data_IF_374863929452
#
_entry.id   IF_374863929452
#
_cell.length_a   1.000
_cell.length_b   1.000
_cell.length_c   1.000
_cell.angle_alpha   90.00
_cell.angle_beta   90.00
_cell.angle_gamma   90.00
#
_symmetry.space_group_name_H-M   'P 1'
#
loop_
_entity.id
_entity.type
_entity.pdbx_description
1 polymer ?
#
# COMPACT_ATOMS: atom_id res chain seq x y z
N UNK A 1 5.23 1.83 -0.45
CA UNK A 1 6.39 3.08 -0.31
C UNK A 1 5.62 4.31 0.21
N UNK A 2 4.81 4.94 -1.02
CA UNK A 2 3.89 5.90 -0.71
C UNK A 2 2.47 5.76 -1.56
N UNK A 3 1.69 6.84 -0.78
CA UNK A 3 0.33 6.80 -1.60
C UNK A 3 0.22 8.29 -1.79
N UNK A 4 -0.04 9.00 -3.00
CA UNK A 4 -0.12 10.57 -3.46
C UNK A 4 -1.24 10.50 -4.38
N UNK A 5 -2.08 10.04 -4.83
CA UNK A 5 -2.71 9.88 -5.64
C UNK A 5 -4.44 9.31 -5.38
N UNK A 6 -4.91 10.74 -5.18
CA UNK A 6 -6.52 11.21 -4.75
C UNK A 6 -6.98 9.67 -5.28
N UNK A 7 -6.97 9.55 -6.62
CA UNK A 7 -7.77 8.40 -6.65
C UNK A 7 -8.03 7.07 -5.88
N UNK A 8 -6.35 6.70 -6.16
CA UNK A 8 -6.41 5.57 -4.72
C UNK A 8 -6.80 5.61 -3.83
N UNK A 9 -6.63 6.98 -3.16
CA UNK A 9 -6.75 7.46 -1.78
C UNK A 9 -8.18 6.70 -1.34
N UNK A 10 -9.25 7.43 -2.35
CA UNK A 10 -10.21 7.65 -2.54
C UNK A 10 -10.96 6.15 -2.68
N UNK A 11 -10.55 5.63 -3.35
CA UNK A 11 -11.07 4.12 -3.57
C UNK A 11 -11.02 3.20 -2.31
N UNK A 12 -9.81 3.24 -1.45
CA UNK A 12 -9.02 2.64 -0.50
C UNK A 12 -10.57 2.88 0.89
N UNK A 13 -10.76 4.52 0.47
CA UNK A 13 -12.06 5.12 1.62
C UNK A 13 -13.33 4.72 1.11
N UNK A 14 -13.46 3.85 0.21
CA UNK A 14 -15.17 3.57 -0.45
C UNK A 14 -14.72 2.22 0.14
N UNK A 15 -13.73 1.42 -0.17
CA UNK A 15 -13.92 -0.09 0.45
C UNK A 15 -13.95 -0.35 2.20
N UNK A 16 -13.39 0.63 2.43
CA UNK A 16 -13.42 0.75 4.16
C UNK A 16 -15.16 0.99 4.47
N UNK A 17 -15.56 2.01 3.74
CA UNK A 17 -16.76 2.50 4.00
C UNK A 17 -17.73 1.43 3.82
N UNK A 18 -17.84 0.26 2.84
CA UNK A 18 -17.98 -0.57 2.36
C UNK A 18 -17.65 -1.78 3.19
N UNK A 19 -17.08 -1.51 4.61
CA UNK A 19 -17.34 -2.40 5.33
C UNK A 19 -15.56 -3.37 4.89
N UNK A 20 -15.00 -3.29 3.66
CA UNK A 20 -14.20 -4.14 3.52
C UNK A 20 -12.84 -3.94 4.51
N UNK A 21 -12.38 -5.09 5.18
CA UNK A 21 -10.83 -4.83 5.97
C UNK A 21 -9.72 -4.69 5.39
N UNK A 22 -9.61 -3.24 5.61
CA UNK A 22 -8.04 -2.44 4.74
C UNK A 22 -7.34 -2.26 5.56
N UNK A 23 -5.77 -2.86 5.51
CA UNK A 23 -4.21 -2.40 6.66
C UNK A 23 -3.67 -1.70 5.44
N UNK A 24 -2.75 -0.66 5.59
CA UNK A 24 -1.76 -0.40 5.05
C UNK A 24 -0.30 0.02 5.77
N UNK A 25 -0.02 -0.23 5.26
CA UNK A 25 1.71 -0.34 5.56
C UNK A 25 2.61 1.02 4.34
N UNK A 26 3.58 2.05 5.04
CA UNK A 26 4.51 3.26 4.70
C UNK A 26 5.27 3.37 4.76
N UNK A 27 6.12 4.05 4.19
CA UNK A 27 7.45 4.56 4.46
C UNK A 27 7.20 5.98 5.27
N UNK A 28 7.84 5.79 6.36
CA UNK A 28 7.69 6.99 7.56
C UNK A 28 8.05 8.74 6.59
N UNK A 29 9.11 8.18 6.08
CA UNK A 29 10.00 9.58 5.12
C UNK A 29 8.54 10.05 4.20
N UNK A 30 7.94 9.26 3.76
CA UNK A 30 6.42 9.33 2.54
C UNK A 30 5.52 9.63 3.24
N UNK A 31 4.87 9.16 4.32
CA UNK A 31 3.90 9.44 5.19
C UNK A 31 4.03 11.12 5.28
N UNK A 32 4.86 11.86 5.40
CA UNK A 32 4.95 12.96 6.13
C UNK A 32 5.17 13.75 4.64
N UNK A 33 5.44 13.50 3.56
CA UNK A 33 5.59 14.35 2.27
C UNK A 33 4.06 14.85 2.20
N UNK A 34 3.98 16.37 1.94
CA UNK A 34 3.09 17.44 1.00
C UNK A 34 2.82 16.62 -0.10
N UNK A 35 1.11 16.21 -0.28
CA UNK A 35 0.65 15.52 -1.19
C UNK A 35 -0.14 14.14 -0.40
N UNK A 36 0.97 13.62 0.40
CA UNK A 36 0.73 11.87 0.25
C UNK A 36 -0.50 11.90 1.27
N UNK A 37 -1.24 10.70 1.04
CA UNK A 37 -2.89 10.34 1.29
C UNK A 37 -2.62 9.29 2.33
N UNK A 38 -1.56 9.37 3.38
CA UNK A 38 -1.06 8.07 4.13
C UNK A 38 -1.97 8.72 5.53
N UNK A 39 -2.05 10.00 5.92
CA UNK A 39 -2.87 10.98 7.20
C UNK A 39 -3.93 10.97 6.81
N UNK A 40 -4.42 11.15 5.45
CA UNK A 40 -5.88 11.27 5.21
C UNK A 40 -6.45 9.59 6.13
N UNK A 41 -5.74 8.67 5.01
CA UNK A 41 -6.30 7.55 5.29
C UNK A 41 -6.12 6.58 6.98
N UNK A 42 -5.43 7.76 7.33
CA UNK A 42 -5.49 7.09 8.92
C UNK A 42 -6.42 7.90 9.50
N UNK A 43 -6.51 9.31 9.39
CA UNK A 43 -8.36 9.77 10.25
C UNK A 43 -9.46 9.35 9.69
N UNK A 44 -9.56 8.33 7.89
CA UNK A 44 -10.91 8.00 8.41
C UNK A 44 -10.65 6.72 8.83
N UNK A 45 -10.12 6.23 9.90
CA UNK A 45 -10.29 5.04 10.78
C UNK A 45 -9.15 3.44 9.40
N UNK A 46 -9.04 3.91 8.72
CA UNK A 46 -8.34 2.41 8.12
C UNK A 46 -7.12 2.29 8.70
N UNK A 47 -6.77 1.51 9.20
CA UNK A 47 -5.35 0.60 10.33
C UNK A 47 -4.07 0.84 9.33
N UNK A 48 -3.39 2.04 9.61
CA UNK A 48 -1.92 2.08 8.80
C UNK A 48 -0.56 1.99 9.68
N UNK A 49 0.22 1.58 8.86
CA UNK A 49 1.44 1.53 10.31
C UNK A 49 2.51 1.82 9.77
N UNK A 50 3.46 2.62 9.80
CA UNK A 50 4.40 3.29 9.31
C UNK A 50 6.15 2.58 9.48
N UNK A 51 6.85 2.36 8.28
CA UNK A 51 8.24 1.80 8.47
C UNK A 51 9.11 3.02 8.88
N UNK A 52 9.13 3.19 10.46
CA UNK A 52 10.33 3.66 11.26
C UNK A 52 12.02 3.73 11.13
N UNK A 53 12.52 2.73 10.20
CA UNK A 53 13.67 2.36 10.52
C UNK A 53 14.23 3.53 9.21
N UNK A 54 15.49 3.01 9.09
CA UNK A 54 17.11 3.60 8.50
C UNK A 54 16.55 3.49 7.12
N UNK A 55 16.17 2.31 6.82
CA UNK A 55 15.82 1.88 5.23
C UNK A 55 14.78 2.00 5.03
N UNK A 56 14.81 2.47 3.60
CA UNK A 56 12.76 2.70 2.66
C UNK A 56 12.55 1.50 2.48
N UNK A 57 11.38 1.20 2.91
CA UNK A 57 10.23 0.20 2.65
C UNK A 57 10.30 0.53 0.99
N UNK A 58 10.76 -0.21 0.07
CA UNK A 58 10.68 -0.32 -1.15
C UNK A 58 9.35 -1.21 -1.60
N UNK A 59 8.48 -1.72 -1.12
CA UNK A 59 7.72 -2.89 -1.29
C UNK A 59 6.40 -2.20 -2.17
N UNK A 60 5.82 -2.49 -3.25
CA UNK A 60 4.86 -1.93 -4.31
C UNK A 60 4.04 -2.88 -4.29
N UNK A 61 2.81 -3.34 -3.83
CA UNK A 61 2.23 -4.66 -3.97
C UNK A 61 0.68 -4.42 -2.94
N UNK A 62 -0.01 -5.33 -3.48
CA UNK A 62 -1.55 -4.80 -2.83
C UNK A 62 -2.05 -6.46 -2.42
N UNK A 63 -2.80 -6.98 -1.40
CA UNK A 63 -3.08 -8.49 -1.72
C UNK A 63 -4.97 -7.99 -1.67
N UNK A 64 -5.36 -8.90 -2.59
CA UNK A 64 -7.28 -8.70 -2.41
C UNK A 64 -7.71 -9.77 -2.13
N UNK A 65 -8.37 -9.90 -0.82
CA UNK A 65 -9.17 -10.67 -0.26
C UNK A 65 -8.23 -12.37 -0.05
N UNK A 66 -7.28 -11.74 0.05
CA UNK A 66 -6.00 -13.13 0.23
C UNK A 66 -5.87 -14.52 -0.99
N UNK A 67 -6.37 -13.92 -2.04
CA UNK A 67 -6.34 -14.64 -3.38
C UNK A 67 -5.74 -13.86 -4.19
N UNK A 68 -5.68 -12.83 -4.17
CA UNK A 68 -4.93 -11.91 -5.65
C UNK A 68 -4.17 -11.03 -4.95
N UNK A 69 -2.67 -11.17 -6.17
CA UNK A 69 -1.49 -9.86 -5.80
C UNK A 69 -1.10 -9.30 -6.84
N UNK A 70 -1.40 -7.99 -6.78
CA UNK A 70 -1.15 -7.01 -7.50
C UNK A 70 0.37 -6.57 -7.14
N UNK A 71 1.38 -6.66 -7.83
CA UNK A 71 2.84 -6.23 -7.61
C UNK A 71 3.55 -5.60 -8.83
N UNK A 72 4.42 -4.52 -8.68
CA UNK A 72 5.46 -4.00 -9.78
C UNK A 72 6.48 -2.63 -9.59
N UNK A 73 6.59 -2.06 -10.38
CA UNK A 73 6.97 -0.70 -9.37
C UNK A 73 6.74 0.55 -9.51
N UNK A 74 5.01 0.43 -9.92
CA UNK A 74 4.21 1.26 -9.26
C UNK A 74 3.96 2.46 -7.85
N UNK A 75 4.85 3.12 -7.60
CA UNK A 75 4.84 4.13 -6.15
C UNK A 75 3.08 4.35 -5.84
N UNK A 76 1.84 4.21 -6.72
CA UNK A 76 0.92 4.55 -6.36
C UNK A 76 0.73 6.44 -5.99
N UNK A 77 1.13 7.05 -6.83
CA UNK A 77 1.53 8.50 -6.46
C UNK A 77 0.70 8.92 -7.93
N UNK A 78 0.18 10.50 -8.07
CA UNK A 78 -0.17 10.57 -9.09
C UNK A 78 0.98 10.76 -10.17
N UNK A 79 2.09 11.33 -9.31
CA UNK A 79 3.54 11.87 -10.57
C UNK A 79 3.80 10.13 -11.43
N UNK A 80 4.12 9.26 -10.15
CA UNK A 80 4.17 8.01 -10.74
C UNK A 80 2.99 7.15 -12.13
N UNK A 81 1.71 7.75 -12.16
CA UNK A 81 0.64 7.36 -12.84
C UNK A 81 0.74 8.29 -13.73
N UNK A 82 1.42 9.51 -13.90
CA UNK A 82 1.31 10.31 -14.91
C UNK A 82 2.63 10.84 -15.76
N UNK A 83 3.62 10.18 -15.09
CA UNK A 83 5.16 10.99 -15.36
C UNK A 83 6.18 9.88 -15.94
N UNK A 84 5.68 8.59 -15.03
CA UNK A 84 6.81 7.60 -14.98
C UNK A 84 6.37 6.45 -16.22
N UNK A 85 7.18 5.64 -16.64
CA UNK A 85 6.80 4.56 -17.44
C UNK A 85 7.05 3.04 -16.10
N UNK A 86 5.80 2.70 -15.56
CA UNK A 86 5.83 1.64 -14.75
C UNK A 86 5.40 0.05 -14.96
N UNK A 87 5.62 -0.98 -14.75
CA UNK A 87 5.36 -1.91 -14.82
C UNK A 87 4.44 -2.66 -13.59
N UNK A 88 3.25 -3.42 -13.81
CA UNK A 88 2.58 -4.30 -12.84
C UNK A 88 2.44 -5.31 -13.22
N UNK A 89 1.96 -6.33 -12.45
CA UNK A 89 1.66 -8.13 -12.74
C UNK A 89 0.31 -8.12 -11.32
N UNK A 90 -0.39 -8.44 -12.60
CA UNK A 90 -1.98 -9.07 -11.48
C UNK A 90 -1.43 -11.11 -11.47
N UNK A 91 -1.93 -10.99 -10.28
CA UNK A 91 -1.29 -13.29 -10.36
C UNK A 91 -2.66 -13.31 -9.30
N UNK A 92 -3.27 -14.74 -9.29
CA UNK A 92 -4.03 -15.90 -8.16
C UNK A 92 -3.42 -16.87 -7.92
N UNK A 93 -1.94 -17.14 -8.23
CA UNK A 93 -1.35 -18.13 -8.26
C UNK A 93 -1.07 -18.33 -6.73
N UNK A 94 -1.36 -19.38 -6.10
CA UNK A 94 -0.67 -19.35 -4.37
C UNK A 94 0.69 -19.30 -4.07
N UNK A 95 1.40 -20.05 -5.20
CA UNK A 95 2.97 -20.22 -4.71
C UNK A 95 3.45 -18.64 -4.90
N UNK A 96 3.26 -17.54 -5.91
CA UNK A 96 3.37 -16.12 -5.49
C UNK A 96 3.14 -15.91 -4.61
N UNK A 97 1.86 -16.07 -4.47
CA UNK A 97 0.92 -15.10 -3.41
C UNK A 97 1.50 -15.36 -1.80
N UNK A 98 2.05 -16.90 -1.53
CA UNK A 98 2.50 -16.40 0.11
C UNK A 98 3.71 -15.88 0.24
N UNK A 99 4.93 -15.92 -0.42
CA UNK A 99 5.87 -15.18 -0.13
C UNK A 99 5.22 -13.49 0.43
N UNK A 100 4.36 -13.01 -0.62
CA UNK A 100 3.78 -11.79 -0.26
C UNK A 100 2.77 -11.53 0.79
N UNK A 101 2.17 -12.39 1.57
CA UNK A 101 1.26 -12.73 2.36
C UNK A 101 2.29 -12.73 3.81
N UNK A 102 3.15 -13.71 3.37
CA UNK A 102 4.09 -13.79 5.13
C UNK A 102 4.82 -12.06 4.87
N UNK A 103 5.35 -12.06 4.02
CA UNK A 103 5.99 -10.46 4.48
C UNK A 103 5.17 -9.19 4.65
N UNK A 104 3.77 -9.02 4.16
CA UNK A 104 3.12 -8.34 4.64
C UNK A 104 2.61 -8.01 6.17
N UNK A 105 2.28 -9.44 7.02
CA UNK A 105 2.09 -9.92 8.46
C UNK A 105 3.49 -10.02 8.93
N UNK A 106 4.79 -10.26 8.22
CA UNK A 106 5.77 -9.76 9.26
C UNK A 106 5.59 -8.10 9.49
N UNK A 107 5.99 -7.79 8.61
CA UNK A 107 5.74 -5.96 8.22
C UNK A 107 4.68 -5.17 9.27
N UNK A 108 3.73 -5.99 9.35
CA UNK A 108 2.73 -5.80 9.86
C UNK A 108 2.61 -5.80 11.74
N UNK A 109 3.55 -7.01 11.55
CA UNK A 109 3.68 -7.16 12.92
C UNK A 109 4.99 -6.08 13.68
N UNK A 110 5.91 -6.22 12.79
CA UNK A 110 7.40 -5.07 13.01
C UNK A 110 7.13 -3.66 13.09
N UNK A 111 5.67 -3.10 12.85
CA UNK A 111 5.72 -1.94 12.75
C UNK A 111 4.54 -1.02 13.70
N UNK A 112 3.93 -2.18 14.04
CA UNK A 112 3.24 -2.00 15.56
C UNK A 112 3.59 -0.76 16.48
#
# INVERSE_FOLDING_TARGET
FTITDNRIAEAIEKAHRRRVQVRVISDDDKAMDAGSDIDRLDRAGIPVRVDRTEHHMHHKFAIFDKVRLLTGSYNWTRSAALHNEENFLITSDPELLKPFSRMFEKLWRDFS
#
